data_IF_739792511228
#
_entry.id   IF_739792511228
#
_cell.length_a   1.000
_cell.length_b   1.000
_cell.length_c   1.000
_cell.angle_alpha   90.00
_cell.angle_beta   90.00
_cell.angle_gamma   90.00
#
_symmetry.space_group_name_H-M   'P 1'
#
loop_
_entity.id
_entity.type
_entity.pdbx_description
1 polymer ?
#
# COMPACT_ATOMS: atom_id res chain seq x y z
N UNK A 1 -4.40 21.39 1.30
CA UNK A 1 -5.65 21.35 0.27
C UNK A 1 -5.10 20.24 -0.33
N UNK A 2 -5.99 19.64 -0.85
CA UNK A 2 -5.95 18.25 -1.67
C UNK A 2 -5.00 18.35 -2.69
N UNK A 3 -4.18 17.24 -2.79
CA UNK A 3 -2.92 17.43 -3.93
C UNK A 3 -3.58 16.19 -5.02
N UNK A 4 -4.51 15.45 -4.57
CA UNK A 4 -5.44 14.88 -5.62
C UNK A 4 -7.35 14.82 -5.32
N UNK A 5 -8.05 15.28 -6.30
CA UNK A 5 -9.17 14.93 -6.07
C UNK A 5 -9.96 14.30 -7.16
N UNK A 6 -10.85 13.66 -6.99
CA UNK A 6 -11.62 12.96 -7.67
C UNK A 6 -12.99 12.41 -7.67
N UNK A 7 -14.09 12.71 -8.75
CA UNK A 7 -15.10 13.04 -8.75
C UNK A 7 -16.12 12.40 -9.26
N UNK A 8 -16.60 11.02 -8.95
CA UNK A 8 -17.29 10.39 -9.84
C UNK A 8 -16.79 9.06 -10.99
N UNK A 9 -15.04 9.17 -10.96
CA UNK A 9 -13.81 8.80 -12.05
C UNK A 9 -14.89 7.72 -12.35
N UNK A 10 -14.85 7.59 -13.82
CA UNK A 10 -15.17 6.67 -14.63
C UNK A 10 -14.21 5.83 -15.39
N UNK A 11 -14.04 4.44 -15.81
CA UNK A 11 -12.92 4.57 -17.27
C UNK A 11 -13.93 3.11 -17.31
N UNK A 12 -14.50 3.16 -18.71
CA UNK A 12 -15.00 2.25 -19.91
C UNK A 12 -14.19 1.50 -20.53
N UNK A 13 -13.80 0.08 -21.17
CA UNK A 13 -13.39 -0.46 -22.07
C UNK A 13 -14.62 -0.94 -22.82
N UNK A 14 -15.07 -0.91 -23.91
CA UNK A 14 -16.25 -0.88 -24.41
C UNK A 14 -17.28 -1.85 -23.47
N UNK A 15 -17.21 -3.07 -23.33
CA UNK A 15 -18.57 -3.00 -22.28
C UNK A 15 -18.10 -3.51 -20.63
N UNK A 16 -16.82 -3.32 -20.38
CA UNK A 16 -16.23 -3.58 -19.16
C UNK A 16 -15.88 -2.35 -18.50
N UNK A 17 -16.71 -2.14 -17.74
CA UNK A 17 -16.77 -0.65 -16.61
C UNK A 17 -15.48 -0.98 -15.45
N UNK A 18 -14.27 -0.75 -15.73
CA UNK A 18 -12.80 -0.65 -15.04
C UNK A 18 -12.99 -0.09 -13.94
N UNK A 19 -13.28 1.15 -13.78
CA UNK A 19 -13.74 2.17 -12.99
C UNK A 19 -15.18 2.65 -12.84
N UNK A 20 -15.57 2.97 -11.63
CA UNK A 20 -17.53 2.36 -11.38
C UNK A 20 -18.14 3.94 -10.83
N UNK A 21 -17.08 5.19 -10.74
CA UNK A 21 -17.62 6.19 -10.28
C UNK A 21 -17.42 6.16 -8.77
N UNK A 22 -15.57 6.13 -9.10
CA UNK A 22 -15.23 6.63 -7.41
C UNK A 22 -14.70 7.89 -7.34
N UNK A 23 -14.68 8.39 -6.11
CA UNK A 23 -14.50 9.30 -5.26
C UNK A 23 -13.85 9.19 -4.30
N UNK A 24 -12.45 10.17 -4.28
CA UNK A 24 -11.59 9.93 -3.01
C UNK A 24 -10.70 11.45 -2.93
N UNK A 25 -10.20 11.73 -2.36
CA UNK A 25 -9.37 12.71 -1.81
C UNK A 25 -8.00 12.48 -0.79
N UNK A 26 -7.05 12.84 -1.72
CA UNK A 26 -5.34 12.94 -0.75
C UNK A 26 -5.26 14.43 -0.35
N UNK A 27 -4.89 14.51 0.87
CA UNK A 27 -4.35 15.78 1.50
C UNK A 27 -2.52 16.10 0.66
N UNK A 28 -2.38 17.23 0.49
CA UNK A 28 -0.69 17.49 0.46
C UNK A 28 -0.07 16.61 1.60
N UNK A 29 1.19 16.23 1.15
CA UNK A 29 2.23 15.91 1.87
C UNK A 29 1.54 13.85 2.51
N UNK A 30 0.64 13.66 2.18
CA UNK A 30 0.10 12.37 2.81
C UNK A 30 0.28 11.12 1.72
N UNK A 31 0.74 10.01 2.62
CA UNK A 31 1.03 8.78 1.66
C UNK A 31 -0.72 8.10 1.56
N UNK A 32 -1.17 7.96 0.12
CA UNK A 32 -2.40 7.32 0.26
C UNK A 32 -2.33 6.25 -0.76
N UNK A 33 -2.64 4.87 0.13
CA UNK A 33 -2.47 3.53 -0.03
C UNK A 33 -3.44 3.14 -1.09
N UNK A 34 -3.73 3.00 -1.96
CA UNK A 34 -4.83 2.33 -2.93
C UNK A 34 -4.90 0.48 -3.26
N UNK A 35 -5.75 0.14 -2.42
CA UNK A 35 -5.55 -1.37 -2.17
C UNK A 35 -6.51 -1.72 -2.59
N UNK A 36 -6.30 -3.17 -3.03
CA UNK A 36 -7.27 -4.01 -3.93
C UNK A 36 -6.32 -5.42 -4.69
N UNK A 37 -7.51 -5.95 -5.43
CA UNK A 37 -7.03 -6.83 -6.16
C UNK A 37 -6.26 -6.88 -7.63
N UNK A 38 -5.49 -7.97 -7.71
CA UNK A 38 -5.39 -7.80 -9.80
C UNK A 38 -6.59 -7.88 -10.18
N UNK A 39 -7.26 -6.69 -11.21
CA UNK A 39 -8.03 -6.00 -11.65
C UNK A 39 -9.18 -5.70 -11.01
N UNK A 40 -8.75 -5.10 -10.39
CA UNK A 40 -9.66 -4.26 -9.48
C UNK A 40 -10.19 -2.83 -9.99
N UNK A 41 -9.02 -2.17 -10.58
CA UNK A 41 -8.81 -1.15 -11.64
C UNK A 41 -8.35 0.38 -10.69
N UNK A 42 -7.00 -0.60 -9.99
CA UNK A 42 -5.68 0.21 -9.57
C UNK A 42 -5.02 1.02 -10.44
N UNK A 43 -4.38 0.16 -11.44
CA UNK A 43 -3.65 0.67 -12.46
C UNK A 43 -4.26 1.58 -13.73
N UNK A 44 -5.59 0.85 -13.75
CA UNK A 44 -6.17 1.84 -14.09
C UNK A 44 -6.68 3.25 -13.80
N UNK A 45 -6.77 3.53 -12.34
CA UNK A 45 -7.18 4.43 -12.07
C UNK A 45 -5.76 5.93 -12.17
N UNK A 46 -4.62 4.56 -11.76
CA UNK A 46 -3.18 5.21 -11.80
C UNK A 46 -3.24 6.07 -13.09
N UNK A 47 -3.35 5.32 -14.30
CA UNK A 47 -3.61 5.69 -15.46
C UNK A 47 -4.14 6.89 -15.92
N UNK A 48 -5.29 6.91 -15.43
CA UNK A 48 -6.34 8.08 -15.63
C UNK A 48 -5.85 9.50 -14.79
N UNK A 49 -5.06 9.36 -13.32
CA UNK A 49 -4.61 10.58 -12.82
C UNK A 49 -3.37 10.80 -13.18
N UNK A 50 -2.36 9.82 -13.89
CA UNK A 50 -0.86 10.10 -14.66
C UNK A 50 -1.09 10.96 -16.16
N UNK A 51 -2.34 11.23 -16.19
CA UNK A 51 -2.56 11.61 -17.67
C UNK A 51 -2.27 10.88 -18.94
N UNK A 52 -2.00 9.34 -18.66
CA UNK A 52 -1.62 8.46 -19.40
C UNK A 52 -2.91 7.51 -20.10
N UNK A 53 -4.82 7.46 -19.83
CA UNK A 53 -5.75 7.56 -20.07
C UNK A 53 -6.51 8.32 -19.77
N UNK A 54 -7.51 8.96 -20.67
CA UNK A 54 -8.52 9.60 -20.53
C UNK A 54 -9.96 8.72 -19.92
N UNK A 55 -10.62 9.12 -18.67
CA UNK A 55 -11.44 8.79 -18.42
C UNK A 55 -12.90 8.78 -19.10
N UNK A 56 -13.42 8.05 -18.91
CA UNK A 56 -15.02 8.27 -19.48
C UNK A 56 -16.06 8.91 -19.17
N UNK A 57 -16.30 8.87 -17.87
CA UNK A 57 -16.64 10.07 -17.17
C UNK A 57 -16.41 10.33 -15.57
N UNK A 58 -16.56 11.07 -15.16
CA UNK A 58 -16.12 12.05 -13.86
C UNK A 58 -14.82 13.00 -14.16
N UNK A 59 -14.62 13.29 -13.17
CA UNK A 59 -13.64 13.83 -13.02
C UNK A 59 -12.23 14.16 -11.85
N UNK A 60 -11.35 14.52 -12.42
CA UNK A 60 -9.85 14.55 -11.27
C UNK A 60 -9.40 15.35 -12.03
N UNK A 61 -8.51 16.24 -10.79
CA UNK A 61 -7.28 17.03 -10.51
C UNK A 61 -6.34 16.56 -9.61
N UNK A 62 -5.18 16.97 -10.13
CA UNK A 62 -3.82 16.55 -9.66
C UNK A 62 -2.73 17.77 -9.23
N UNK A 63 -2.62 18.02 -8.16
CA UNK A 63 -1.39 19.02 -7.61
C UNK A 63 -2.33 20.40 -8.80
N UNK A 64 -3.36 20.37 -8.46
CA UNK A 64 -4.11 21.46 -8.45
C UNK A 64 -4.70 22.00 -10.10
N UNK A 65 -4.29 21.00 -11.23
CA UNK A 65 -4.57 20.64 -11.88
C UNK A 65 -5.74 19.73 -12.87
N UNK A 66 -6.56 19.97 -13.60
CA UNK A 66 -7.09 18.93 -14.50
C UNK A 66 -6.72 18.24 -15.16
N UNK A 67 -6.41 16.44 -15.10
CA UNK A 67 -6.33 15.61 -15.63
C UNK A 67 -6.42 15.81 -17.27
N UNK A 68 -7.73 16.38 -17.83
CA UNK A 68 -7.37 16.29 -19.30
C UNK A 68 -7.66 17.68 -19.73
N UNK A 69 -7.98 18.42 -19.27
CA UNK A 69 -7.90 19.81 -19.62
C UNK A 69 -6.40 20.32 -19.67
N UNK A 70 -5.91 20.27 -18.48
CA UNK A 70 -4.30 20.69 -17.91
C UNK A 70 -3.13 19.71 -17.82
N UNK A 71 -3.20 18.78 -18.59
CA UNK A 71 -2.82 17.21 -18.72
C UNK A 71 -1.21 17.61 -18.85
N UNK A 72 -0.45 18.36 -19.24
CA UNK A 72 0.77 18.91 -19.37
C UNK A 72 1.18 19.90 -18.00
N UNK A 73 0.29 20.47 -17.01
CA UNK A 73 0.52 20.96 -15.99
C UNK A 73 0.65 19.90 -15.48
N UNK A 74 -0.04 18.44 -15.34
CA UNK A 74 0.22 18.02 -14.36
C UNK A 74 1.19 16.94 -14.08
N UNK A 75 1.48 16.59 -15.80
CA UNK A 75 2.92 15.68 -15.83
C UNK A 75 3.69 16.84 -15.63
N UNK A 76 4.10 17.91 -15.78
CA UNK A 76 4.90 18.86 -14.83
C UNK A 76 5.20 18.82 -13.57
N UNK A 77 3.90 18.09 -12.60
CA UNK A 77 4.56 18.18 -10.99
C UNK A 77 4.16 17.05 -10.36
N UNK A 78 4.32 15.99 -11.57
CA UNK A 78 4.10 14.61 -11.35
C UNK A 78 5.27 13.67 -11.34
N UNK A 79 5.49 12.84 -10.68
CA UNK A 79 6.35 11.62 -10.42
C UNK A 79 5.91 10.28 -11.03
N UNK A 80 6.30 9.62 -11.20
CA UNK A 80 5.60 8.15 -11.62
C UNK A 80 6.84 7.10 -11.64
N UNK A 81 6.54 6.03 -11.50
CA UNK A 81 6.83 4.75 -11.00
C UNK A 81 6.40 3.69 -11.17
N UNK A 82 5.70 2.96 -12.58
CA UNK A 82 4.84 2.10 -13.25
C UNK A 82 4.96 0.84 -12.72
N UNK A 83 3.90 -0.04 -12.90
CA UNK A 83 4.58 -1.35 -12.55
C UNK A 83 6.02 -1.99 -13.75
N UNK A 84 5.84 -1.86 -14.75
CA UNK A 84 6.96 -1.83 -15.97
C UNK A 84 7.92 -0.97 -15.55
N UNK A 85 9.09 -1.15 -15.01
CA UNK A 85 10.04 -0.39 -14.99
C UNK A 85 10.46 0.44 -16.81
N UNK A 86 10.10 1.43 -17.04
CA UNK A 86 10.76 1.20 -18.72
C UNK A 86 12.27 1.84 -18.39
N UNK A 87 12.85 1.08 -17.99
CA UNK A 87 14.61 1.30 -17.95
C UNK A 87 14.76 0.71 -19.43
N UNK A 88 15.84 1.73 -20.43
CA UNK A 88 16.65 1.32 -21.25
C UNK A 88 18.05 0.04 -20.70
N UNK A 89 18.03 -1.28 -20.72
CA UNK A 89 18.92 -2.03 -20.19
C UNK A 89 20.69 -1.57 -20.80
N UNK A 90 20.57 -1.05 -22.10
CA UNK A 90 21.91 -0.93 -22.62
C UNK A 90 22.38 0.02 -22.36
N UNK A 91 21.31 1.39 -21.04
CA UNK A 91 21.69 2.41 -20.58
C UNK A 91 22.58 2.67 -19.70
N UNK A 92 23.14 2.79 -18.61
CA UNK A 92 23.69 2.81 -17.62
C UNK A 92 23.26 4.01 -16.80
N UNK A 93 23.30 3.33 -15.48
CA UNK A 93 22.33 4.00 -14.54
C UNK A 93 22.33 6.35 -14.39
N UNK A 94 23.58 6.42 -14.48
CA UNK A 94 23.68 7.91 -14.61
C UNK A 94 23.23 7.97 -16.26
N UNK A 95 23.35 7.67 -17.12
CA UNK A 95 23.17 8.06 -18.38
C UNK A 95 21.66 8.21 -18.73
N UNK A 96 20.61 7.03 -17.79
CA UNK A 96 19.00 6.82 -17.94
C UNK A 96 18.90 8.09 -16.88
N UNK A 97 19.61 8.66 -15.78
CA UNK A 97 18.69 9.59 -14.97
C UNK A 97 19.50 11.41 -15.63
N UNK A 98 20.36 11.41 -16.47
CA UNK A 98 20.83 12.08 -17.35
C UNK A 98 19.61 12.48 -18.21
N UNK A 99 19.54 11.22 -18.92
CA UNK A 99 18.16 11.77 -20.24
C UNK A 99 16.82 11.96 -19.38
N UNK A 100 16.38 11.42 -18.73
CA UNK A 100 15.55 12.01 -17.97
C UNK A 100 15.33 13.53 -17.31
N UNK A 101 16.43 13.74 -16.87
CA UNK A 101 16.54 15.58 -16.19
C UNK A 101 16.37 16.08 -18.04
N UNK A 102 17.15 15.59 -18.71
CA UNK A 102 17.33 16.44 -20.27
C UNK A 102 15.69 16.79 -20.92
N UNK A 103 15.35 15.65 -20.18
CA UNK A 103 13.57 15.36 -20.89
C UNK A 103 12.96 16.47 -20.09
N UNK A 104 12.94 16.11 -18.84
CA UNK A 104 12.17 17.62 -18.06
C UNK A 104 13.09 18.91 -18.35
N UNK A 105 13.91 19.13 -19.08
CA UNK A 105 14.38 20.23 -19.35
C UNK A 105 15.22 21.10 -18.39
N UNK A 106 15.93 20.33 -17.70
CA UNK A 106 16.90 20.78 -16.50
C UNK A 106 18.48 21.00 -17.70
N UNK A 107 18.68 22.41 -17.60
CA UNK A 107 20.21 22.59 -17.82
C UNK A 107 21.70 21.20 -17.58
N UNK A 108 22.27 21.19 -18.51
CA UNK A 108 23.18 20.00 -18.67
C UNK A 108 23.93 19.50 -17.08
N UNK A 109 24.67 20.95 -16.63
CA UNK A 109 24.99 20.76 -15.22
C UNK A 109 24.00 20.42 -14.20
N UNK A 110 23.16 20.96 -14.33
CA UNK A 110 22.38 21.08 -12.86
C UNK A 110 21.69 19.04 -12.83
N UNK A 111 21.62 18.64 -14.24
CA UNK A 111 20.79 17.29 -15.03
C UNK A 111 22.14 16.40 -14.43
N UNK A 112 23.61 16.38 -14.45
CA UNK A 112 24.51 16.01 -13.90
C UNK A 112 24.28 15.92 -12.55
N UNK A 113 24.90 17.01 -11.18
CA UNK A 113 24.37 17.30 -10.00
C UNK A 113 23.13 16.15 -10.09
N UNK A 114 22.07 16.54 -10.41
CA UNK A 114 21.11 16.00 -9.82
C UNK A 114 20.90 14.39 -10.04
N UNK A 115 21.40 13.97 -11.02
CA UNK A 115 21.64 12.01 -11.26
C UNK A 115 22.72 11.75 -10.45
N UNK A 116 23.71 12.74 -9.48
CA UNK A 116 24.45 12.19 -8.93
C UNK A 116 23.71 12.09 -7.29
N UNK A 117 23.13 13.32 -7.11
CA UNK A 117 22.27 12.77 -5.66
C UNK A 117 21.17 11.86 -5.78
N UNK A 118 20.49 12.11 -6.87
CA UNK A 118 19.31 10.90 -6.46
C UNK A 118 20.09 8.70 -6.84
N UNK A 119 21.52 9.13 -7.39
CA UNK A 119 22.12 7.72 -7.41
C UNK A 119 22.67 7.87 -5.90
N UNK A 120 22.92 8.59 -4.97
CA UNK A 120 23.28 8.73 -4.05
C UNK A 120 22.14 8.37 -2.98
N UNK A 121 20.97 8.89 -3.13
CA UNK A 121 19.77 8.92 -2.51
C UNK A 121 19.07 7.26 -2.65
N UNK A 122 19.13 6.89 -3.61
CA UNK A 122 18.64 5.56 -3.73
C UNK A 122 19.66 4.67 -3.06
N UNK A 123 21.17 4.62 -3.10
CA UNK A 123 22.26 3.59 -2.89
C UNK A 123 22.59 3.03 -3.96
N UNK A 124 22.14 4.15 -5.54
CA UNK A 124 23.24 3.08 -6.49
C UNK A 124 24.34 3.61 -7.01
N UNK A 125 25.09 4.40 -6.05
CA UNK A 125 26.40 5.27 -6.43
C UNK A 125 27.30 4.29 -7.42
N UNK A 126 27.73 2.63 -6.16
CA UNK A 126 28.51 1.92 -6.95
C UNK A 126 28.50 1.15 -7.91
N UNK A 127 27.10 1.29 -8.69
CA UNK A 127 26.76 0.49 -9.57
C UNK A 127 26.15 1.43 -10.63
N UNK A 128 26.16 2.10 -10.46
CA UNK A 128 26.42 3.77 -11.23
C UNK A 128 26.18 4.14 -13.07
N UNK A 129 27.61 3.79 -13.38
CA UNK A 129 27.92 3.26 -15.08
C UNK A 129 27.84 2.15 -15.48
N UNK A 130 27.51 0.73 -14.35
CA UNK A 130 27.01 -0.13 -14.93
C UNK A 130 25.90 0.12 -15.99
N UNK A 131 25.96 -0.92 -16.90
CA UNK A 131 24.33 -0.89 -17.62
C UNK A 131 23.45 -1.67 -16.83
N UNK A 132 22.08 -0.86 -16.97
CA UNK A 132 20.85 -1.27 -15.88
C UNK A 132 20.24 -2.90 -16.47
N UNK A 133 20.94 -3.48 -17.51
CA UNK A 133 20.45 -4.89 -17.76
C UNK A 133 21.28 -5.95 -16.88
N UNK A 134 22.08 -5.37 -16.36
CA UNK A 134 22.59 -6.09 -14.86
C UNK A 134 22.62 -5.86 -13.74
N UNK A 135 21.08 -4.95 -13.72
CA UNK A 135 20.87 -5.05 -12.85
C UNK A 135 19.67 -6.00 -11.59
N UNK A 136 19.69 -6.05 -10.46
CA UNK A 136 19.15 -6.93 -9.74
C UNK A 136 17.32 -6.25 -9.80
N UNK A 137 16.34 -6.90 -9.35
CA UNK A 137 14.84 -6.37 -9.85
C UNK A 137 14.93 -4.92 -8.49
N UNK A 138 15.16 -5.14 -7.52
CA UNK A 138 15.15 -3.96 -5.96
C UNK A 138 16.54 -3.01 -6.88
N UNK A 139 17.16 -3.27 -7.81
CA UNK A 139 18.29 -2.23 -8.44
C UNK A 139 17.55 -1.65 -9.45
N UNK A 140 16.75 -2.17 -10.50
CA UNK A 140 15.62 -1.34 -10.93
C UNK A 140 15.00 -0.68 -10.50
N UNK A 141 14.23 -0.81 -9.84
CA UNK A 141 12.77 -0.38 -9.36
C UNK A 141 13.65 0.67 -8.24
N UNK A 142 14.51 1.10 -7.46
CA UNK A 142 15.21 2.34 -6.89
C UNK A 142 15.23 3.07 -8.03
N UNK A 143 16.29 2.60 -9.12
CA UNK A 143 16.30 3.31 -10.20
C UNK A 143 15.11 4.05 -10.89
N UNK A 144 14.31 3.03 -11.36
CA UNK A 144 12.70 3.89 -11.75
C UNK A 144 12.44 5.11 -10.38
N UNK A 145 12.53 4.70 -9.11
CA UNK A 145 12.08 5.91 -8.40
C UNK A 145 12.90 6.82 -8.66
N UNK A 146 14.13 6.90 -8.29
CA UNK A 146 14.95 8.35 -8.83
C UNK A 146 15.04 8.74 -10.16
N UNK A 147 14.21 8.27 -11.05
CA UNK A 147 13.96 8.62 -12.41
C UNK A 147 12.90 9.24 -12.09
N UNK A 148 11.84 9.01 -11.27
CA UNK A 148 10.85 9.33 -11.01
C UNK A 148 10.65 11.32 -10.52
N UNK A 149 12.02 11.28 -9.67
CA UNK A 149 11.89 11.61 -8.73
C UNK A 149 13.29 13.26 -9.06
N UNK A 150 13.20 13.08 -10.63
CA UNK A 150 14.37 14.10 -11.37
C UNK A 150 14.18 15.81 -11.18
N UNK A 151 13.02 15.99 -11.66
CA UNK A 151 12.18 17.06 -11.57
C UNK A 151 11.89 17.79 -9.72
N UNK A 152 11.39 17.13 -8.92
CA UNK A 152 11.13 17.37 -7.54
C UNK A 152 9.64 17.61 -7.62
N UNK A 153 8.71 16.23 -8.04
CA UNK A 153 7.14 16.13 -7.92
C UNK A 153 6.62 16.50 -6.67
N UNK A 154 5.34 17.24 -6.85
CA UNK A 154 4.71 17.62 -5.73
C UNK A 154 3.77 16.21 -5.32
N UNK A 155 3.80 15.43 -6.62
CA UNK A 155 2.83 14.28 -5.72
C UNK A 155 3.62 13.35 -6.94
N UNK A 156 3.98 12.01 -5.78
CA UNK A 156 4.83 10.61 -6.68
C UNK A 156 3.60 9.33 -6.15
N UNK A 157 3.47 8.97 -7.61
CA UNK A 157 2.20 7.66 -8.10
C UNK A 157 3.62 6.41 -8.39
N UNK A 158 3.20 5.49 -7.76
CA UNK A 158 3.83 4.06 -7.28
C UNK A 158 2.38 3.07 -7.79
N UNK A 159 3.17 2.85 -8.69
CA UNK A 159 2.14 0.97 -9.20
C UNK A 159 2.57 -0.02 -8.90
N UNK A 160 1.92 -0.90 -7.56
CA UNK A 160 2.57 -1.90 -7.49
C UNK A 160 4.55 -1.93 -6.89
N UNK A 161 4.93 -0.67 -6.03
CA UNK A 161 6.27 -0.50 -6.14
C UNK A 161 7.05 -1.90 -5.56
N UNK A 162 6.39 -2.51 -4.57
CA UNK A 162 7.53 -3.76 -4.32
C UNK A 162 7.18 -4.98 -4.99
N UNK A 163 6.15 -5.48 -5.72
CA UNK A 163 5.38 -6.27 -6.23
C UNK A 163 7.19 -7.51 -6.61
N UNK A 164 7.43 -8.40 -6.62
CA UNK A 164 8.54 -9.36 -6.98
C UNK A 164 10.02 -8.93 -6.75
N UNK A 165 9.85 -8.24 -5.53
CA UNK A 165 11.19 -8.08 -4.41
C UNK A 165 11.23 -9.15 -3.38
N UNK A 166 12.37 -9.63 -3.31
CA UNK A 166 12.36 -10.25 -1.92
C UNK A 166 12.37 -9.15 -0.90
N UNK A 167 11.96 -9.48 0.18
CA UNK A 167 11.46 -8.71 1.67
C UNK A 167 12.92 -7.75 2.17
N UNK A 168 14.00 -7.63 2.25
CA UNK A 168 15.18 -6.92 2.27
C UNK A 168 14.98 -4.95 1.43
N UNK A 169 14.73 -6.17 -0.54
CA UNK A 169 14.44 -5.17 -1.52
C UNK A 169 13.36 -4.24 -0.56
N UNK A 170 11.96 -5.12 -0.36
CA UNK A 170 11.15 -4.32 -0.29
C UNK A 170 11.22 -3.09 1.22
N UNK A 171 11.52 -3.55 2.02
CA UNK A 171 12.05 -2.75 3.22
C UNK A 171 12.65 -0.90 2.69
N UNK A 172 13.30 -1.79 2.09
CA UNK A 172 14.66 -0.37 1.21
C UNK A 172 13.31 0.97 0.41
N UNK A 173 12.57 0.17 -0.18
CA UNK A 173 11.89 1.00 -0.98
C UNK A 173 10.66 1.89 -0.17
N UNK A 174 10.55 0.60 0.83
CA UNK A 174 9.24 1.78 2.25
C UNK A 174 10.18 2.81 3.03
N UNK A 175 11.25 2.94 3.20
CA UNK A 175 12.10 3.44 4.02
C UNK A 175 12.37 4.92 3.10
N UNK A 176 12.65 4.24 1.73
CA UNK A 176 13.02 5.88 0.83
C UNK A 176 11.24 6.13 0.45
N UNK A 177 10.16 5.61 0.43
CA UNK A 177 8.79 5.97 0.52
C UNK A 177 8.61 7.05 1.71
N UNK A 178 8.96 6.60 2.90
CA UNK A 178 8.53 7.34 3.80
C UNK A 178 9.59 9.14 3.91
N UNK A 179 10.71 8.47 4.08
CA UNK A 179 11.71 9.90 3.63
C UNK A 179 11.14 10.65 2.62
N UNK A 180 10.76 10.65 1.29
CA UNK A 180 10.49 11.15 0.16
C UNK A 180 9.21 11.89 0.96
N UNK A 181 7.90 11.07 1.55
CA UNK A 181 6.95 12.11 2.25
C UNK A 181 7.40 12.81 3.57
N UNK A 182 8.07 12.50 4.15
CA UNK A 182 9.16 13.52 5.33
C UNK A 182 9.54 14.56 4.80
N UNK A 183 9.65 14.37 3.72
CA UNK A 183 10.53 15.71 2.59
C UNK A 183 9.48 16.70 2.19
N UNK A 184 8.22 16.43 2.31
CA UNK A 184 7.01 16.98 1.72
C UNK A 184 6.10 16.68 0.26
N UNK A 185 7.10 15.54 0.00
CA UNK A 185 5.90 14.79 -1.43
C UNK A 185 4.86 14.45 -0.64
N UNK A 186 4.04 14.45 -1.51
CA UNK A 186 2.78 13.60 -1.91
C UNK A 186 2.41 12.13 -2.21
N UNK A 187 2.51 11.26 -1.86
CA UNK A 187 2.42 9.73 -2.49
C UNK A 187 1.25 8.79 -2.62
N UNK A 188 0.48 8.65 -3.92
CA UNK A 188 -0.18 7.55 -4.36
C UNK A 188 0.46 6.18 -4.55
N UNK A 189 0.39 5.46 -3.47
CA UNK A 189 0.87 4.22 -3.96
C UNK A 189 -0.19 2.87 -4.44
N UNK A 190 -0.38 2.10 -5.20
CA UNK A 190 -1.23 0.91 -5.82
C UNK A 190 -0.75 -0.15 -4.87
N UNK A 191 -1.37 -1.38 -4.30
CA UNK A 191 -0.81 -2.19 -3.70
C UNK A 191 -1.83 -3.10 -3.63
N UNK A 192 -1.58 -4.31 -3.33
CA UNK A 192 -2.59 -5.78 -3.90
C UNK A 192 -1.70 -6.34 -2.24
N UNK A 193 -0.66 -5.85 -1.44
CA UNK A 193 0.02 -6.43 0.00
C UNK A 193 -0.55 -5.76 0.84
N UNK A 194 -1.54 -6.19 1.69
CA UNK A 194 -1.95 -5.23 3.01
C UNK A 194 -0.96 -4.95 4.19
N UNK A 195 0.33 -5.72 4.25
CA UNK A 195 1.35 -5.45 4.96
C UNK A 195 2.12 -3.98 4.58
N UNK A 196 2.13 -3.50 3.37
CA UNK A 196 2.63 -2.70 2.62
C UNK A 196 1.49 -0.91 2.96
N UNK A 197 0.44 -1.06 2.42
CA UNK A 197 -1.10 -0.30 3.14
C UNK A 197 -0.86 0.17 4.65
N UNK A 198 -0.44 -1.25 5.19
CA UNK A 198 -0.82 -1.09 6.63
C UNK A 198 0.47 -0.15 7.52
N UNK A 199 1.93 -0.74 6.91
CA UNK A 199 3.15 0.09 6.91
C UNK A 199 3.57 1.85 7.09
N UNK A 200 2.87 1.56 5.81
CA UNK A 200 2.93 2.83 4.71
C UNK A 200 1.78 3.81 4.82
N UNK A 201 0.86 3.61 4.63
CA UNK A 201 -0.22 4.86 4.77
C UNK A 201 -0.80 5.59 5.64
N UNK A 202 -1.42 6.81 5.54
CA UNK A 202 -2.19 7.27 6.07
C UNK A 202 -3.24 7.26 6.21
N UNK A 203 -3.62 6.81 4.92
CA UNK A 203 -4.81 6.51 4.38
C UNK A 203 -4.99 5.20 3.49
N UNK A 204 -5.59 4.76 3.43
CA UNK A 204 -6.32 3.78 2.39
C UNK A 204 -7.27 4.07 1.89
N UNK A 205 -7.48 3.83 0.38
CA UNK A 205 -8.76 3.38 0.17
C UNK A 205 -8.96 2.18 -0.43
N UNK A 206 -9.64 0.93 -0.19
CA UNK A 206 -10.06 -0.27 -0.59
C UNK A 206 -10.63 0.16 -1.60
N UNK A 207 -10.08 -0.72 -2.78
CA UNK A 207 -11.01 -0.89 -3.82
C UNK A 207 -11.23 -2.59 -4.30
N UNK A 208 -12.30 -2.52 -4.75
CA UNK A 208 -13.02 -4.05 -5.74
C UNK A 208 -13.77 -3.72 -6.25
N UNK A 209 -13.68 -4.58 -7.87
CA UNK A 209 -14.39 -4.77 -8.72
C UNK A 209 -14.63 -3.03 -9.34
N UNK A 210 -13.49 -1.90 -9.28
CA UNK A 210 -13.61 -0.71 -9.59
C UNK A 210 -14.97 0.39 -8.75
N UNK A 211 -15.11 -0.43 -7.55
CA UNK A 211 -15.32 0.93 -6.42
C UNK A 211 -14.66 0.66 -5.51
N UNK A 212 -14.44 1.81 -4.43
CA UNK A 212 -13.82 1.88 -3.23
C UNK A 212 -15.09 1.56 -2.29
N UNK A 213 -14.83 0.50 -1.72
CA UNK A 213 -15.59 -0.18 -0.69
C UNK A 213 -15.08 0.29 0.99
N UNK A 214 -14.23 0.52 1.20
CA UNK A 214 -14.02 1.25 2.32
C UNK A 214 -12.89 2.24 2.38
N UNK A 215 -12.62 3.51 2.84
CA UNK A 215 -11.91 4.36 3.15
C UNK A 215 -11.80 4.41 4.26
N UNK A 216 -10.57 5.33 4.70
CA UNK A 216 -9.93 5.92 6.00
C UNK A 216 -8.22 5.74 6.45
N UNK A 217 -8.03 5.67 7.67
CA UNK A 217 -6.69 5.30 8.19
C UNK A 217 -6.67 4.02 8.02
N UNK A 218 -5.73 2.96 8.18
CA UNK A 218 -5.44 1.61 8.62
C UNK A 218 -5.97 1.41 10.25
N UNK A 219 -5.70 1.96 10.81
CA UNK A 219 -6.44 2.42 12.60
C UNK A 219 -7.76 2.22 12.29
N UNK A 220 -7.98 3.31 11.79
CA UNK A 220 -9.72 3.15 12.04
C UNK A 220 -10.58 2.19 11.05
N UNK A 221 -9.99 2.09 9.97
CA UNK A 221 -10.35 0.47 9.27
C UNK A 221 -10.51 -0.76 10.06
N UNK A 222 -9.21 -1.18 10.75
CA UNK A 222 -9.43 -2.08 11.54
C UNK A 222 -10.15 -1.87 12.97
N UNK A 223 -10.53 -1.53 13.66
CA UNK A 223 -10.82 -0.38 14.33
C UNK A 223 -12.77 -1.09 14.42
N UNK A 224 -12.98 -0.70 12.71
CA UNK A 224 -14.26 -1.32 12.25
C UNK A 224 -14.84 -2.78 12.04
N UNK A 225 -13.68 -3.66 12.21
CA UNK A 225 -14.21 -5.13 11.89
C UNK A 225 -13.55 -6.00 13.95
N UNK A 226 -12.97 -5.31 14.46
CA UNK A 226 -12.66 -5.50 15.80
C UNK A 226 -11.95 -4.65 16.85
N UNK A 227 -11.84 -5.35 17.95
CA UNK A 227 -10.60 -4.87 19.15
C UNK A 227 -9.81 -5.75 19.17
N UNK A 228 -8.47 -5.73 19.21
CA UNK A 228 -7.74 -6.22 20.21
C UNK A 228 -7.66 -7.32 20.90
N UNK A 229 -7.64 -8.52 21.01
CA UNK A 229 -8.39 -9.64 22.14
C UNK A 229 -6.55 -10.46 22.09
N UNK A 230 -7.11 -10.64 23.38
CA UNK A 230 -6.13 -12.44 24.33
C UNK A 230 -6.80 -13.77 23.82
N UNK A 231 -6.11 -14.64 23.23
CA UNK A 231 -6.47 -15.83 23.06
C UNK A 231 -5.53 -16.90 23.99
N UNK A 232 -6.61 -17.22 24.09
CA UNK A 232 -5.88 -17.79 25.71
C UNK A 232 -6.47 -19.42 25.02
N UNK A 233 -4.67 -20.70 25.34
CA UNK A 233 -5.78 -21.96 25.14
C UNK A 233 -5.22 -22.51 26.24
N UNK A 234 -6.23 -23.49 26.91
CA UNK A 234 -6.47 -23.87 28.36
C UNK A 234 -6.76 -25.58 28.20
N UNK A 235 -6.47 -26.06 29.10
CA UNK A 235 -7.05 -27.31 29.34
C UNK A 235 -8.74 -26.82 29.40
N UNK A 236 -8.97 -28.28 28.95
CA UNK A 236 -10.44 -28.41 28.57
C UNK A 236 -11.60 -28.17 29.72
N UNK A 237 -11.06 -29.14 30.88
CA UNK A 237 -11.19 -28.53 32.34
C UNK A 237 -11.37 -27.24 32.99
N UNK A 238 -9.91 -26.70 32.42
CA UNK A 238 -9.91 -25.32 32.29
C UNK A 238 -10.84 -24.04 31.98
N UNK A 239 -11.79 -24.29 31.28
CA UNK A 239 -12.05 -22.81 30.13
C UNK A 239 -13.05 -22.30 30.61
N UNK A 240 -13.97 -22.99 31.65
CA UNK A 240 -15.71 -22.13 32.44
C UNK A 240 -14.53 -21.35 33.19
N UNK A 241 -13.42 -21.88 33.85
CA UNK A 241 -12.55 -20.73 35.16
C UNK A 241 -11.85 -19.84 34.93
N UNK A 242 -11.27 -20.25 33.48
CA UNK A 242 -10.39 -19.39 32.62
C UNK A 242 -11.30 -17.97 31.98
N UNK A 243 -12.85 -18.19 31.58
CA UNK A 243 -13.61 -17.58 31.12
C UNK A 243 -14.14 -16.55 32.12
N UNK A 244 -14.60 -17.52 33.55
CA UNK A 244 -15.07 -16.28 34.27
C UNK A 244 -13.97 -15.30 35.32
N UNK A 245 -12.50 -16.01 35.02
CA UNK A 245 -11.35 -15.12 35.45
C UNK A 245 -11.65 -13.84 34.38
N UNK A 246 -11.48 -14.23 33.12
CA UNK A 246 -11.39 -12.69 32.03
C UNK A 246 -12.55 -12.38 32.10
N UNK A 247 -13.60 -12.60 32.56
CA UNK A 247 -14.86 -12.11 32.36
C UNK A 247 -14.74 -10.75 33.48
N UNK A 248 -13.72 -10.88 34.57
CA UNK A 248 -13.10 -9.75 35.61
C UNK A 248 -12.74 -8.79 34.87
N UNK A 249 -12.29 -9.00 33.68
CA UNK A 249 -11.08 -7.98 33.08
C UNK A 249 -11.23 -7.30 31.88
N UNK A 250 -12.50 -7.93 31.47
CA UNK A 250 -12.91 -7.25 29.88
C UNK A 250 -13.76 -8.14 29.33
N UNK A 251 -14.12 -7.97 28.05
CA UNK A 251 -15.95 -8.52 27.58
C UNK A 251 -14.68 -9.71 26.36
N UNK A 252 -15.86 -10.92 27.19
CA UNK A 252 -15.29 -12.45 26.48
C UNK A 252 -15.82 -12.42 25.89
N UNK A 253 -14.88 -13.13 24.65
CA UNK A 253 -15.99 -13.17 23.16
C UNK A 253 -16.50 -13.93 22.88
N UNK A 254 -17.75 -14.85 22.15
CA UNK A 254 -17.91 -16.39 21.82
C UNK A 254 -16.75 -17.20 21.16
N UNK A 255 -16.67 -18.61 21.68
CA UNK A 255 -15.73 -19.04 21.19
C UNK A 255 -15.91 -19.85 19.72
N UNK A 256 -14.03 -19.61 19.53
CA UNK A 256 -13.68 -20.26 18.10
C UNK A 256 -13.83 -21.51 18.18
N UNK A 257 -13.48 -22.16 19.12
CA UNK A 257 -13.01 -23.53 19.45
C UNK A 257 -13.24 -24.10 21.00
N UNK A 258 -13.36 -25.30 21.37
CA UNK A 258 -13.65 -25.59 22.44
C UNK A 258 -12.79 -25.85 23.70
N UNK A 259 -11.70 -25.32 23.37
CA UNK A 259 -10.52 -24.84 24.45
C UNK A 259 -9.80 -23.79 24.58
N UNK A 260 -10.27 -22.33 23.79
CA UNK A 260 -10.00 -21.09 23.53
C UNK A 260 -10.58 -20.16 24.54
N UNK A 261 -10.34 -19.43 24.78
CA UNK A 261 -10.81 -18.31 25.79
C UNK A 261 -10.57 -17.50 24.97
N UNK A 262 -11.37 -16.23 24.59
CA UNK A 262 -11.05 -14.96 23.74
C UNK A 262 -11.55 -13.57 24.32
N UNK A 263 -10.64 -12.91 25.33
CA UNK A 263 -10.88 -11.75 26.13
C UNK A 263 -10.38 -10.61 25.11
N UNK A 264 -11.24 -9.74 24.70
CA UNK A 264 -11.39 -8.24 24.03
C UNK A 264 -10.51 -7.38 25.41
N UNK A 265 -9.66 -6.73 24.90
CA UNK A 265 -8.76 -5.64 26.04
C UNK A 265 -8.14 -4.65 25.07
N UNK A 266 -8.33 -3.41 26.13
CA UNK A 266 -8.45 -1.88 26.10
C UNK A 266 -7.03 -1.66 25.23
N UNK A 267 -6.06 -1.73 26.32
CA UNK A 267 -4.94 -1.82 26.06
C UNK A 267 -4.16 -2.49 25.40
N UNK A 268 -4.55 -3.48 24.39
CA UNK A 268 -3.83 -4.56 23.85
C UNK A 268 -2.78 -5.36 24.62
N UNK A 269 -1.03 -5.56 24.20
CA UNK A 269 0.17 -5.92 24.87
C UNK A 269 0.12 -5.41 26.63
N UNK A 270 -0.15 -4.18 26.87
CA UNK A 270 -0.13 -3.77 27.85
C UNK A 270 -1.11 -4.19 29.30
N UNK A 271 -2.52 -5.26 28.63
CA UNK A 271 -2.78 -5.86 29.71
C UNK A 271 -2.76 -6.84 29.66
N UNK A 272 -1.92 -8.11 29.06
CA UNK A 272 -1.33 -9.37 29.10
C UNK A 272 -1.11 -9.67 30.26
N UNK A 273 0.23 -8.87 30.94
CA UNK A 273 0.79 -8.93 32.39
C UNK A 273 -0.71 -9.00 33.98
N UNK A 274 -2.07 -8.30 33.39
CA UNK A 274 -2.87 -8.68 34.31
C UNK A 274 -3.85 -9.81 34.16
N UNK A 275 -3.97 -10.10 32.89
CA UNK A 275 -4.27 -11.29 32.32
C UNK A 275 -4.11 -12.41 32.91
N UNK A 276 -2.69 -12.56 32.59
CA UNK A 276 -2.01 -14.15 33.43
C UNK A 276 -1.98 -13.87 34.44
N UNK A 277 -1.89 -12.71 35.61
CA UNK A 277 -2.07 -13.06 37.21
C UNK A 277 -3.45 -13.58 37.33
N UNK A 278 -5.08 -13.12 36.32
CA UNK A 278 -5.66 -13.55 37.36
C UNK A 278 -5.75 -14.43 36.86
N UNK A 279 -5.33 -15.13 35.97
CA UNK A 279 -5.67 -16.89 35.20
C UNK A 279 -4.89 -17.56 36.36
N UNK A 280 -3.66 -17.39 37.08
CA UNK A 280 -2.83 -17.59 37.81
C UNK A 280 -3.58 -17.75 39.39
N UNK A 281 -4.16 -16.77 39.83
CA UNK A 281 -5.01 -16.60 40.83
C UNK A 281 -6.26 -17.38 40.81
N UNK A 282 -6.85 -17.71 39.73
CA UNK A 282 -7.92 -18.45 39.98
C UNK A 282 -7.25 -20.04 39.91
N UNK A 283 -6.27 -20.49 39.54
CA UNK A 283 -5.41 -22.02 39.43
C UNK A 283 -5.57 -22.32 37.76
N UNK A 284 -5.80 -21.36 36.77
CA UNK A 284 -5.59 -21.95 35.69
C UNK A 284 -4.41 -21.88 34.89
N UNK A 285 -4.46 -23.12 34.26
CA UNK A 285 -2.72 -22.91 33.51
C UNK A 285 -3.19 -22.92 32.55
N UNK A 286 -2.33 -21.49 31.24
CA UNK A 286 -2.42 -21.33 29.96
C UNK A 286 -1.34 -22.27 29.44
N UNK A 287 -1.92 -22.72 28.35
CA UNK A 287 -0.69 -23.34 27.70
C UNK A 287 -0.31 -22.23 26.43
N UNK A 288 -1.13 -21.99 25.70
CA UNK A 288 -0.86 -20.41 24.56
C UNK A 288 -1.58 -19.27 25.30
N UNK A 289 -0.94 -18.30 25.24
CA UNK A 289 -1.63 -16.73 24.85
C UNK A 289 -0.94 -16.03 23.92
N UNK A 290 -1.69 -15.56 22.51
CA UNK A 290 -1.45 -14.48 21.82
C UNK A 290 -3.02 -13.40 21.94
N UNK A 291 -1.63 -12.02 21.96
CA UNK A 291 -2.67 -11.13 20.86
C UNK A 291 -2.53 -11.17 19.88
N UNK A 292 -3.95 -11.38 19.45
CA UNK A 292 -4.45 -10.86 18.24
C UNK A 292 -5.30 -9.61 17.81
N UNK A 293 -4.88 -8.83 16.89
CA UNK A 293 -5.33 -7.88 16.07
C UNK A 293 -5.73 -7.81 14.89
N UNK A 294 -7.08 -6.59 14.69
CA UNK A 294 -7.77 -6.72 13.97
C UNK A 294 -6.90 -6.66 12.50
N UNK A 295 -6.62 -6.76 10.79
CA UNK A 295 -5.76 -7.01 10.48
C UNK A 295 -6.47 -5.38 9.02
N UNK A 296 -5.65 -5.69 8.50
CA UNK A 296 -6.57 -4.83 6.62
C UNK A 296 -7.20 -6.23 6.15
N UNK A 297 -6.56 -7.18 5.69
CA UNK A 297 -6.98 -8.58 5.91
C UNK A 297 -8.45 -8.83 6.39
N UNK A 298 -8.53 -8.78 7.74
CA UNK A 298 -10.32 -8.73 7.76
C UNK A 298 -11.33 -7.59 7.68
N UNK A 299 -10.62 -6.36 7.54
CA UNK A 299 -11.49 -5.62 6.96
C UNK A 299 -11.87 -5.87 5.13
N UNK A 300 -10.57 -6.32 4.99
CA UNK A 300 -11.20 -6.47 3.24
C UNK A 300 -12.20 -7.69 3.11
N UNK A 301 -11.92 -8.85 3.79
CA UNK A 301 -13.43 -9.90 4.06
C UNK A 301 -14.53 -9.54 4.48
N UNK A 302 -14.50 -8.57 5.41
CA UNK A 302 -15.66 -8.13 6.31
C UNK A 302 -16.31 -7.19 5.09
N UNK A 303 -15.52 -6.82 4.17
CA UNK A 303 -16.65 -5.74 2.93
C UNK A 303 -16.49 -6.41 1.54
N UNK A 304 -16.27 -7.27 1.39
CA UNK A 304 -16.01 -8.08 -0.02
C UNK A 304 -16.63 -9.58 0.21
N UNK A 305 -16.02 -10.07 1.12
CA UNK A 305 -16.58 -11.70 1.30
C UNK A 305 -15.73 -12.61 1.30
N UNK A 306 -14.49 -12.31 0.70
CA UNK A 306 -13.27 -13.26 0.25
C UNK A 306 -11.89 -12.56 0.77
N UNK A 307 -10.70 -13.64 0.80
CA UNK A 307 -9.34 -12.68 1.11
C UNK A 307 -8.67 -12.45 -0.19
N UNK A 308 -7.85 -11.75 -0.11
CA UNK A 308 -6.87 -10.88 -0.87
C UNK A 308 -6.43 -11.60 -1.92
N UNK A 309 -5.69 -12.28 -0.62
CA UNK A 309 -4.80 -13.77 -1.56
C UNK A 309 -5.07 -15.23 -2.43
N UNK A 310 -6.66 -15.18 -2.00
CA UNK A 310 -7.30 -16.07 -2.83
C UNK A 310 -7.35 -16.44 -4.09
N UNK A 311 -8.01 -15.01 -4.81
CA UNK A 311 -7.60 -14.68 -6.29
C UNK A 311 -6.41 -14.91 -6.71
N UNK A 312 -5.64 -15.08 -6.41
CA UNK A 312 -4.58 -15.17 -7.00
C UNK A 312 -3.69 -16.41 -7.83
N UNK A 313 -4.67 -17.24 -7.16
CA UNK A 313 -4.78 -18.96 -7.16
C UNK A 313 -5.79 -19.15 -8.42
N UNK A 314 -6.83 -18.36 -8.41
CA UNK A 314 -8.42 -18.35 -9.91
C UNK A 314 -8.27 -18.21 -11.05
N UNK A 315 -6.88 -17.20 -11.16
CA UNK A 315 -7.25 -16.75 -12.16
C UNK A 315 -5.48 -17.30 -13.19
N UNK A 316 -4.97 -18.85 -12.91
CA UNK A 316 -3.89 -19.32 -13.31
C UNK A 316 -4.36 -20.48 -14.23
N UNK A 317 -5.56 -20.93 -14.22
CA UNK A 317 -6.70 -22.01 -15.34
C UNK A 317 -7.44 -21.69 -15.90
N UNK A 318 -6.76 -20.82 -16.91
CA UNK A 318 -8.21 -20.62 -18.36
C UNK A 318 -7.29 -19.94 -19.74
N UNK A 319 -6.71 -20.38 -20.29
CA UNK A 319 -5.93 -20.45 -21.41
C UNK A 319 -5.03 -21.42 -21.91
N UNK A 320 -5.51 -22.53 -22.65
CA UNK A 320 -5.12 -23.76 -23.45
C UNK A 320 -5.76 -23.33 -24.40
N UNK A 321 -4.72 -23.00 -25.66
CA UNK A 321 -4.95 -23.20 -27.23
C UNK A 321 -5.83 -23.58 -27.98
N UNK A 322 -6.78 -23.19 -28.76
CA UNK A 322 -7.22 -24.09 -30.27
C UNK A 322 -6.42 -23.40 -31.35
#
# INVERSE_FOLDING_TARGET
MAAIEVAGLERAFGDVLAVQGIDLEVPEGEIYGFLGPNGAGKTTTVRMLTTLLLPTGGRAGVAGHDVVAEARQVRASIGVALQEAALDPLMTGRELIRLQATLQGLPSAAGRKRADELLERVGLTYAADRRVGGYSGGMKRRLDLAAALVHEPRVLFLDEPTTGLDPVSRKTIWEEVQALNDDGTTVFLTTQYLEEADQLADNVGIIDSGRIVAEGTPEALKGEVGRPHVELLVGEDAVEEAERAAAELGKVLPRKDGRRVLLEVENGAADIPRVVRALDEAGVTVESLELVRPTLDDVFVAKTGYHLEEEDKGSGEELAPA
#
